data_IF_852713958000
#
_entry.id   IF_852713958000
#
_cell.length_a   1.000
_cell.length_b   1.000
_cell.length_c   1.000
_cell.angle_alpha   90.00
_cell.angle_beta   90.00
_cell.angle_gamma   90.00
#
_symmetry.space_group_name_H-M   'P 1'
#
loop_
_entity.id
_entity.type
_entity.pdbx_description
1 polymer ?
#
# COMPACT_ATOMS: atom_id res chain seq x y z
N UNK A 1 2.92 11.36 1.57
CA UNK A 1 3.18 9.68 1.38
C UNK A 1 5.03 9.57 0.66
N UNK A 2 5.45 10.86 -0.41
CA UNK A 2 6.68 10.93 -0.27
C UNK A 2 7.58 10.73 0.90
N UNK A 3 7.29 10.87 1.72
CA UNK A 3 8.33 11.50 3.11
C UNK A 3 8.34 9.96 4.00
N UNK A 4 7.05 9.54 3.59
CA UNK A 4 6.75 7.64 4.68
C UNK A 4 7.79 6.73 3.65
N UNK A 5 7.85 7.13 2.18
CA UNK A 5 8.56 5.91 1.35
C UNK A 5 9.83 6.02 1.55
N UNK A 6 10.39 7.53 1.63
CA UNK A 6 11.68 7.79 2.00
C UNK A 6 12.30 7.00 3.08
N UNK A 7 11.37 7.01 4.51
CA UNK A 7 12.03 6.36 5.70
C UNK A 7 11.93 4.96 5.55
N UNK A 8 11.34 4.14 4.93
CA UNK A 8 10.88 2.84 4.47
C UNK A 8 12.03 2.39 3.35
N UNK A 9 12.43 3.06 2.51
CA UNK A 9 13.45 3.26 1.57
C UNK A 9 14.95 2.82 2.31
N UNK A 10 14.89 4.02 3.73
CA UNK A 10 15.99 4.21 4.27
C UNK A 10 16.03 2.69 5.36
N UNK A 11 15.32 2.24 5.09
CA UNK A 11 15.35 1.26 6.56
C UNK A 11 14.90 1.66 7.46
N UNK A 12 14.87 2.96 7.80
CA UNK A 12 14.30 3.41 9.18
C UNK A 12 13.18 3.34 9.89
N UNK A 13 12.23 2.48 8.98
CA UNK A 13 10.66 1.84 8.66
C UNK A 13 10.48 0.67 8.34
N UNK A 14 9.63 -0.10 9.02
CA UNK A 14 9.14 -1.50 8.26
C UNK A 14 8.09 -1.57 7.48
N UNK A 15 6.99 -0.70 8.02
CA UNK A 15 5.62 -0.62 7.93
C UNK A 15 5.15 0.76 7.92
N UNK A 16 4.15 1.14 7.13
CA UNK A 16 3.39 2.13 6.86
C UNK A 16 1.89 1.55 7.03
N UNK A 17 1.58 2.34 8.61
CA UNK A 17 -0.22 2.03 8.91
C UNK A 17 -0.96 3.59 8.77
N UNK A 18 -1.85 3.02 7.59
CA UNK A 18 -3.00 3.90 7.15
C UNK A 18 -4.61 3.82 8.05
N UNK A 19 -4.91 4.84 7.43
CA UNK A 19 -6.74 4.34 8.01
C UNK A 19 -7.67 4.43 6.99
N UNK A 20 -7.36 4.16 5.71
CA UNK A 20 -7.85 3.84 4.59
C UNK A 20 -7.26 3.67 3.64
N UNK A 21 -7.16 2.27 2.43
CA UNK A 21 -6.29 2.01 1.26
C UNK A 21 -6.94 2.88 0.54
N UNK A 22 -7.99 2.62 0.00
CA UNK A 22 -8.70 3.80 -1.09
C UNK A 22 -8.56 4.95 -1.11
N UNK A 23 -7.89 5.96 0.31
CA UNK A 23 -7.41 7.00 0.38
C UNK A 23 -6.14 7.50 0.68
N UNK A 24 -5.52 6.41 0.16
CA UNK A 24 -3.93 6.73 0.61
C UNK A 24 -3.34 7.83 -0.43
N UNK A 25 -4.26 7.29 -2.06
CA UNK A 25 -3.67 8.05 -2.96
C UNK A 25 -5.02 8.32 -3.87
N UNK A 26 -4.92 9.43 -4.94
CA UNK A 26 -5.63 9.76 -5.98
C UNK A 26 -6.33 9.26 -7.07
N UNK A 27 -4.86 8.38 -7.29
CA UNK A 27 -4.42 7.82 -8.87
C UNK A 27 -4.47 6.24 -8.29
N UNK A 28 -4.95 5.22 -9.67
CA UNK A 28 -4.47 3.56 -8.49
C UNK A 28 -3.33 2.99 -9.66
N UNK A 29 -2.59 4.24 -10.42
CA UNK A 29 -0.95 4.10 -10.97
C UNK A 29 -0.59 4.14 -9.71
N UNK A 30 -0.38 5.53 -9.31
CA UNK A 30 0.36 6.01 -7.93
C UNK A 30 0.21 5.30 -6.88
N UNK A 31 -1.08 4.82 -6.52
CA UNK A 31 -0.91 3.05 -5.12
C UNK A 31 -0.48 2.23 -6.21
N UNK A 32 -0.35 1.64 -7.47
CA UNK A 32 0.73 0.34 -7.62
C UNK A 32 1.85 0.88 -7.17
N UNK A 33 2.27 2.22 -7.62
CA UNK A 33 4.05 2.38 -8.02
C UNK A 33 4.43 2.46 -6.28
N UNK A 34 3.48 2.82 -5.37
CA UNK A 34 3.80 3.03 -3.96
C UNK A 34 4.08 1.90 -3.39
N UNK A 35 2.79 0.96 -3.44
CA UNK A 35 2.87 -0.43 -3.05
C UNK A 35 4.34 -1.29 -3.93
N UNK A 36 4.05 -0.99 -4.93
CA UNK A 36 5.84 -1.89 -5.37
C UNK A 36 7.20 -1.55 -4.88
N UNK A 37 6.79 -0.14 -4.70
CA UNK A 37 8.13 0.60 -3.96
C UNK A 37 8.28 0.30 -2.27
N UNK A 38 7.26 0.25 -1.72
CA UNK A 38 6.84 -0.45 -0.57
C UNK A 38 7.37 -1.62 -0.90
N UNK A 39 7.32 -2.82 -1.13
CA UNK A 39 7.35 -3.89 -0.87
C UNK A 39 9.29 -4.11 -1.75
N UNK A 40 9.57 -3.48 -2.66
CA UNK A 40 11.06 -3.53 -2.73
C UNK A 40 12.02 -3.42 -2.01
N UNK A 41 11.61 -2.22 -1.39
CA UNK A 41 12.53 -1.61 0.29
C UNK A 41 12.01 -2.93 1.18
N UNK A 42 11.19 -4.01 1.14
CA UNK A 42 11.03 -5.03 2.45
C UNK A 42 10.10 -4.94 3.15
N UNK A 43 9.67 -3.69 2.82
CA UNK A 43 8.64 -2.97 4.13
C UNK A 43 6.77 -3.61 3.61
N UNK A 44 6.34 -3.16 4.81
CA UNK A 44 4.85 -3.32 4.21
C UNK A 44 3.56 -2.32 4.48
N UNK A 45 2.57 -2.23 4.15
CA UNK A 45 1.72 -1.36 4.26
C UNK A 45 0.16 -1.97 4.93
N UNK A 46 0.18 -1.26 6.03
CA UNK A 46 -1.24 -1.64 6.69
C UNK A 46 -2.56 -1.00 6.86
N UNK A 47 -3.82 -1.16 6.25
CA UNK A 47 -4.75 -0.57 6.27
C UNK A 47 -5.63 -0.47 7.32
N UNK A 48 -6.25 0.20 8.42
CA UNK A 48 -7.58 -0.37 9.12
C UNK A 48 -8.31 -0.74 8.56
N UNK A 49 -8.71 -0.54 7.46
CA UNK A 49 -9.86 -0.79 7.20
C UNK A 49 -10.04 -1.95 6.26
N UNK A 50 -9.01 -2.43 5.65
CA UNK A 50 -8.55 -3.74 4.95
C UNK A 50 -7.43 -4.75 5.18
N UNK A 51 -6.77 -4.21 6.77
CA UNK A 51 -5.65 -5.22 7.02
C UNK A 51 -4.83 -4.50 6.89
N UNK A 52 -3.74 -6.30 6.19
CA UNK A 52 -1.96 -6.18 5.70
C UNK A 52 -2.25 -5.74 4.70
N UNK A 53 -1.69 -5.29 3.53
CA UNK A 53 -1.29 -5.17 2.06
C UNK A 53 0.20 -5.17 2.01
N UNK A 54 0.44 -6.74 0.82
CA UNK A 54 1.73 -6.75 0.53
C UNK A 54 1.46 -7.40 -1.13
N UNK A 55 2.30 -7.39 -1.96
CA UNK A 55 2.04 -6.96 -3.43
C UNK A 55 1.28 -8.48 -3.68
N UNK A 56 1.54 -9.41 -3.35
CA UNK A 56 0.53 -10.50 -3.27
C UNK A 56 -0.85 -10.46 -2.85
N UNK A 57 -0.91 -9.74 -1.94
CA UNK A 57 -2.37 -9.10 -1.61
C UNK A 57 -2.66 -7.75 -2.20
N UNK A 58 -2.01 -7.14 -2.78
CA UNK A 58 -2.38 -6.13 -3.29
C UNK A 58 -3.13 -6.33 -4.68
N UNK A 59 -2.44 -6.85 -4.99
CA UNK A 59 -3.53 -7.44 -6.30
C UNK A 59 -4.73 -7.86 -6.12
N UNK A 60 -5.34 -8.70 -4.92
CA UNK A 60 -6.27 -8.90 -5.09
C UNK A 60 -6.87 -7.87 -4.05
N UNK A 61 -6.47 -6.78 -3.45
CA UNK A 61 -7.06 -5.65 -3.06
C UNK A 61 -7.69 -4.48 -4.55
N UNK A 62 -6.33 -4.73 -5.14
CA UNK A 62 -6.62 -3.41 -6.23
C UNK A 62 -7.89 -4.22 -7.43
N UNK A 63 -7.84 -5.51 -7.13
CA UNK A 63 -9.22 -5.97 -8.48
C UNK A 63 -10.15 -6.05 -7.64
N UNK A 64 -10.73 -5.96 -6.03
CA UNK A 64 -11.47 -5.95 -5.35
C UNK A 64 -12.77 -5.09 -5.52
N UNK A 65 -12.44 -3.48 -5.96
CA UNK A 65 -12.86 -2.78 -6.11
C UNK A 65 -13.85 -2.70 -7.66
N UNK A 66 -13.23 -3.95 -8.73
CA UNK A 66 -14.01 -4.57 -9.73
C UNK A 66 -13.82 -5.64 -10.00
N UNK A 67 -14.17 -6.36 -9.00
CA UNK A 67 -14.79 -7.57 -8.88
C UNK A 67 -16.15 -7.33 -8.01
N UNK A 68 -16.26 -6.22 -7.53
CA UNK A 68 -17.51 -5.94 -6.88
C UNK A 68 -17.70 -6.92 -5.41
N UNK A 69 -16.69 -7.08 -4.94
CA UNK A 69 -16.73 -7.60 -3.75
C UNK A 69 -16.64 -6.80 -2.32
N UNK A 70 -18.37 -6.71 -1.96
CA UNK A 70 -18.91 -5.85 -0.77
C UNK A 70 -18.26 -7.17 0.59
#
# INVERSE_FOLDING_TARGET
>A
MRRAVAILEAGEAGVVVVAYFDRLVRSLAVQREVVERVEQAGGAIVAVDVGEVRADTASRWLSSPMLGMV
#
